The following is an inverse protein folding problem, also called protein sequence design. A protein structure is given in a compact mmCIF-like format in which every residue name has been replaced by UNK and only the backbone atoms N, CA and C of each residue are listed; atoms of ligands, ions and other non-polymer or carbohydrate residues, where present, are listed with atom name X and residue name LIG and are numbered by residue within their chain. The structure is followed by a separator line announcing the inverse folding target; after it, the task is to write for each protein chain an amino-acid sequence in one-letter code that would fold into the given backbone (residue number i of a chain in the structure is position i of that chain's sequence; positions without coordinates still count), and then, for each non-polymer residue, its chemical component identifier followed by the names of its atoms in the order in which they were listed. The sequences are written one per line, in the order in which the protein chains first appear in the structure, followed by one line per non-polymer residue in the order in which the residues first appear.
data_IF_346958163815
#
_entry.id   IF_346958163815
#
_cell.length_a   1.000
_cell.length_b   1.000
_cell.length_c   1.000
_cell.angle_alpha   90.00
_cell.angle_beta   90.00
_cell.angle_gamma   90.00
#
_symmetry.space_group_name_H-M   'P 1'
#
loop_
_entity.id
_entity.type
_entity.pdbx_description
1 polymer ?
#
# COMPACT_ATOMS: atom_id res chain seq x y z
N UNK A 1 -7.61 22.46 -1.53
CA UNK A 1 -6.87 22.56 -0.54
C UNK A 1 -7.73 21.04 0.02
N UNK A 2 -6.90 19.94 -0.05
CA UNK A 2 -7.67 18.40 0.34
C UNK A 2 -7.84 18.63 2.26
N UNK A 3 -8.91 18.78 2.83
CA UNK A 3 -8.87 18.63 4.30
C UNK A 3 -8.11 17.54 4.27
N UNK A 4 -6.75 17.96 5.75
CA UNK A 4 -6.21 16.87 6.37
C UNK A 4 -6.83 15.80 6.75
N UNK A 5 -7.26 14.32 6.05
CA UNK A 5 -7.88 13.24 7.24
C UNK A 5 -6.97 13.27 8.37
N UNK A 6 -7.68 13.22 9.47
CA UNK A 6 -6.90 12.78 11.00
C UNK A 6 -6.76 11.83 10.88
N UNK A 7 -7.36 10.42 10.50
CA UNK A 7 -7.00 9.26 10.62
C UNK A 7 -7.69 8.47 9.49
N UNK A 8 -6.94 7.12 9.46
CA UNK A 8 -7.21 6.16 8.09
C UNK A 8 -8.99 5.88 8.02
N UNK A 9 -9.49 5.92 7.41
CA UNK A 9 -11.03 4.92 7.47
C UNK A 9 -11.23 3.82 8.58
N UNK A 10 -12.76 4.19 8.97
CA UNK A 10 -12.37 3.17 10.07
C UNK A 10 -14.16 2.44 10.53
N UNK A 11 -14.36 1.68 11.39
CA UNK A 11 -15.39 1.42 11.86
C UNK A 11 -15.14 1.15 13.55
N UNK A 12 -16.41 1.20 14.48
CA UNK A 12 -16.09 1.05 15.55
C UNK A 12 -17.21 0.01 16.01
N UNK A 13 -16.22 -0.73 17.19
CA UNK A 13 -17.35 -1.62 17.76
C UNK A 13 -17.74 -1.69 18.90
N UNK A 14 -18.86 -1.42 19.63
CA UNK A 14 -19.45 -0.42 20.98
C UNK A 14 -19.28 -2.13 21.43
N UNK A 15 -18.71 -2.19 22.96
CA UNK A 15 -18.35 -3.09 23.87
C UNK A 15 -19.14 -2.55 25.42
N UNK A 16 -19.22 -3.63 26.05
CA UNK A 16 -20.02 -3.37 27.68
C UNK A 16 -19.22 -2.54 28.04
N UNK A 17 -19.77 -1.50 28.93
CA UNK A 17 -19.25 -0.57 30.09
C UNK A 17 -18.65 0.61 29.21
N UNK A 18 -19.53 0.91 28.22
CA UNK A 18 -18.60 2.42 27.34
C UNK A 18 -17.15 1.65 26.51
N UNK A 19 -16.98 0.87 26.64
CA UNK A 19 -15.63 0.55 26.02
C UNK A 19 -15.88 0.48 24.25
N UNK A 20 -14.77 0.89 23.22
CA UNK A 20 -14.90 0.77 21.99
C UNK A 20 -13.66 -0.04 21.39
N UNK A 21 -13.94 -1.06 20.51
CA UNK A 21 -12.60 -1.17 19.78
C UNK A 21 -12.73 -0.62 17.97
N UNK A 22 -11.78 0.02 17.73
CA UNK A 22 -11.62 0.58 16.70
C UNK A 22 -11.02 -0.54 15.23
N UNK A 23 -11.76 -0.52 14.06
CA UNK A 23 -11.05 -1.21 13.23
C UNK A 23 -10.49 -0.39 12.10
N UNK A 24 -8.98 -0.02 11.60
CA UNK A 24 -8.64 0.89 10.79
C UNK A 24 -8.82 -0.25 9.33
N UNK A 25 -9.00 0.68 7.91
CA UNK A 25 -8.65 0.23 6.63
C UNK A 25 -7.81 0.97 6.14
N UNK A 26 -7.45 0.40 5.06
CA UNK A 26 -6.64 0.90 4.46
C UNK A 26 -7.63 1.38 3.30
N UNK A 27 -7.26 2.92 2.55
CA UNK A 27 -8.31 3.51 1.93
C UNK A 27 -8.32 3.05 0.25
N UNK A 28 -7.41 2.40 0.24
CA UNK A 28 -7.50 2.20 -1.51
C UNK A 28 -7.89 0.90 -1.21
N UNK A 29 -7.26 -0.65 -1.23
CA UNK A 29 -7.69 -1.40 -0.50
C UNK A 29 -8.58 -2.07 -0.30
N UNK A 30 -9.37 -1.46 0.76
CA UNK A 30 -10.36 -1.62 1.77
C UNK A 30 -9.54 -2.78 2.85
N UNK A 31 -8.49 -3.26 2.90
CA UNK A 31 -7.82 -4.06 3.75
C UNK A 31 -7.83 -3.56 5.24
N UNK A 32 -8.10 -4.55 5.72
CA UNK A 32 -8.00 -4.41 7.65
C UNK A 32 -6.61 -4.04 8.22
N UNK A 33 -6.21 -3.00 8.43
CA UNK A 33 -5.13 -3.24 8.79
C UNK A 33 -4.96 -3.11 9.89
N UNK A 34 -5.44 -2.83 11.15
CA UNK A 34 -5.63 -2.52 12.55
C UNK A 34 -6.73 -2.57 13.38
N UNK A 35 -6.59 -3.60 14.18
CA UNK A 35 -7.62 -3.44 14.94
C UNK A 35 -6.93 -3.47 16.72
N UNK A 36 -7.66 -2.45 17.22
CA UNK A 36 -7.41 -1.52 18.79
C UNK A 36 -7.40 -2.38 19.56
N UNK A 37 -6.86 -2.53 20.56
CA UNK A 37 -7.33 -3.00 21.79
C UNK A 37 -8.45 -2.23 22.38
N UNK A 38 -9.55 -2.94 23.24
CA UNK A 38 -10.49 -1.57 23.70
C UNK A 38 -10.24 -0.60 24.70
N UNK A 39 -11.05 0.56 24.47
CA UNK A 39 -10.83 1.75 24.57
C UNK A 39 -12.29 2.15 25.30
N UNK A 40 -11.70 2.60 26.67
CA UNK A 40 -12.93 3.15 27.86
C UNK A 40 -12.29 4.78 27.08
N UNK A 41 -13.41 5.84 26.57
CA UNK A 41 -13.49 7.16 27.17
C UNK A 41 -14.90 8.06 27.51
N UNK A 42 -14.75 8.67 27.34
CA UNK A 42 -15.93 9.42 27.77
C UNK A 42 -16.99 9.70 26.62
N UNK A 43 -16.06 10.05 25.66
CA UNK A 43 -16.37 10.49 23.99
C UNK A 43 -15.66 9.36 23.17
N UNK A 44 -16.30 9.22 21.89
CA UNK A 44 -15.76 8.58 20.52
C UNK A 44 -15.09 9.43 20.38
N UNK A 45 -14.88 10.87 20.12
CA UNK A 45 -13.83 11.42 18.90
C UNK A 45 -12.37 11.04 20.48
N UNK A 46 -12.43 11.42 21.31
CA UNK A 46 -11.43 10.90 22.15
C UNK A 46 -10.87 9.60 22.67
N UNK A 47 -12.17 8.49 22.56
CA UNK A 47 -11.49 7.35 22.08
C UNK A 47 -11.22 7.14 21.19
N UNK A 48 -11.18 7.85 19.68
CA UNK A 48 -10.70 7.51 18.04
C UNK A 48 -9.21 8.43 18.66
N UNK A 49 -9.14 8.97 18.95
CA UNK A 49 -7.74 10.21 18.87
C UNK A 49 -6.95 8.84 19.80
N UNK A 50 -6.80 8.74 20.46
CA UNK A 50 -6.63 7.57 21.67
C UNK A 50 -6.40 6.05 20.47
N UNK A 51 -7.29 5.61 19.84
CA UNK A 51 -7.36 4.83 19.20
C UNK A 51 -5.90 4.85 18.36
N UNK A 52 -5.81 5.86 17.21
CA UNK A 52 -5.13 6.28 16.24
C UNK A 52 -3.98 6.53 16.31
N UNK A 53 -3.72 7.26 17.93
CA UNK A 53 -2.29 7.95 18.07
C UNK A 53 -1.40 6.64 18.90
N UNK A 54 -2.10 5.66 19.75
CA UNK A 54 -1.41 4.89 20.08
C UNK A 54 -1.27 3.15 19.26
N UNK A 55 -2.41 3.01 18.07
CA UNK A 55 -2.10 1.86 17.80
C UNK A 55 -2.39 1.99 16.15
N UNK A 56 -3.49 2.77 15.86
CA UNK A 56 -3.91 3.08 14.57
C UNK A 56 -2.65 3.63 13.26
N UNK A 57 -2.38 4.43 13.82
CA UNK A 57 -1.35 5.79 12.81
C UNK A 57 -0.07 4.63 12.43
N UNK A 58 0.73 3.85 13.18
CA UNK A 58 1.70 3.03 13.13
C UNK A 58 1.56 1.80 11.81
N UNK A 59 -0.10 1.52 11.62
CA UNK A 59 0.00 0.40 10.60
C UNK A 59 -0.21 1.10 9.24
N UNK A 60 -0.56 2.63 9.06
CA UNK A 60 -0.63 3.30 7.65
C UNK A 60 0.52 4.29 6.98
N UNK A 61 0.95 4.22 6.03
CA UNK A 61 1.63 5.33 5.61
C UNK A 61 0.79 6.34 4.60
N UNK A 62 0.71 7.83 5.09
CA UNK A 62 0.07 9.25 4.48
C UNK A 62 0.86 9.54 2.92
N UNK A 63 -0.07 9.42 2.50
CA UNK A 63 0.34 9.98 0.91
C UNK A 63 0.06 11.98 1.01
N UNK A 64 1.15 11.91 0.73
CA UNK A 64 1.49 13.81 0.95
C UNK A 64 0.36 14.40 0.10
N UNK A 65 0.16 13.47 -1.40
CA UNK A 65 -0.55 14.27 -2.77
C UNK A 65 -2.18 14.34 -2.53
N UNK A 66 -2.63 12.78 -2.04
CA UNK A 66 -4.06 13.21 -1.68
C UNK A 66 -4.64 12.69 -0.23
N UNK A 67 -3.69 12.60 0.62
CA UNK A 67 -3.97 12.85 2.35
C UNK A 67 -4.50 11.59 2.62
N UNK A 68 -4.47 10.05 2.11
CA UNK A 68 -5.09 9.29 2.42
C UNK A 68 -4.12 8.33 3.42
N UNK A 69 -4.68 7.49 4.07
CA UNK A 69 -3.94 6.46 4.89
C UNK A 69 -4.22 5.45 4.55
N UNK A 70 -2.98 4.79 4.07
CA UNK A 70 -2.86 3.75 3.19
C UNK A 70 -1.94 2.07 3.59
N UNK A 71 -1.97 0.69 3.68
CA UNK A 71 -1.27 -0.01 4.19
C UNK A 71 0.11 -0.03 3.72
N UNK A 72 1.66 0.07 3.94
CA UNK A 72 2.34 -0.24 3.41
C UNK A 72 2.89 -1.11 2.00
N UNK A 73 1.67 -2.12 1.67
CA UNK A 73 1.66 -2.55 0.24
C UNK A 73 0.83 -1.56 -0.57
N UNK A 74 -0.02 -0.74 -0.52
CA UNK A 74 -0.74 -0.32 -0.96
C UNK A 74 0.33 1.88 -1.07
N UNK A 75 1.41 1.26 -0.64
CA UNK A 75 2.01 2.87 -0.91
C UNK A 75 3.47 2.37 -1.43
N UNK A 76 3.77 3.10 -2.47
CA UNK A 76 4.98 3.33 -3.05
C UNK A 76 5.84 3.92 -2.53
N UNK A 77 6.83 3.02 -1.95
CA UNK A 77 7.97 4.07 -0.81
C UNK A 77 8.88 4.48 -1.71
N UNK A 78 9.47 4.11 -3.33
CA UNK A 78 10.24 4.94 -3.92
C UNK A 78 9.97 6.43 -4.34
N UNK A 79 8.39 6.52 -4.62
CA UNK A 79 7.80 7.81 -5.08
C UNK A 79 7.11 8.27 -3.79
N UNK A 80 7.19 7.59 -2.60
CA UNK A 80 6.73 8.60 -1.50
C UNK A 80 5.28 8.97 -1.23
N UNK A 81 4.74 7.91 -2.40
CA UNK A 81 2.92 8.24 -2.48
C UNK A 81 2.32 7.07 -2.37
N UNK A 82 0.95 6.75 -2.55
CA UNK A 82 -0.28 5.66 -2.74
C UNK A 82 0.02 5.36 -3.75
N UNK A 83 -0.17 4.22 -4.15
CA UNK A 83 -0.33 3.23 -5.56
C UNK A 83 -1.62 4.19 -6.76
N UNK A 84 -2.29 4.90 -6.24
CA UNK A 84 -3.05 5.71 -6.70
C UNK A 84 -2.34 7.21 -7.50
N UNK A 85 -1.45 7.72 -6.67
CA UNK A 85 -0.87 8.76 -7.11
C UNK A 85 0.40 8.55 -7.88
N UNK A 86 1.02 7.65 -7.44
CA UNK A 86 2.08 6.85 -8.33
C UNK A 86 2.52 5.62 -8.06
N UNK A 87 1.60 4.83 -9.09
CA UNK A 87 1.72 3.38 -9.10
C UNK A 87 3.32 2.68 -9.76
N UNK A 88 3.46 1.69 -9.11
CA UNK A 88 4.79 0.91 -9.38
C UNK A 88 4.85 1.28 -10.60
N UNK A 89 6.33 1.93 -10.95
CA UNK A 89 6.66 1.55 -12.45
C UNK A 89 6.19 0.42 -13.37
N UNK A 90 5.22 -0.26 -14.03
CA UNK A 90 5.53 -1.22 -14.52
C UNK A 90 6.51 -0.40 -16.03
N UNK A 91 7.54 -0.33 -15.76
CA UNK A 91 8.64 -0.07 -16.40
C UNK A 91 9.37 -1.23 -16.79
N UNK A 92 8.64 -2.15 -17.39
CA UNK A 92 8.73 -2.86 -17.84
C UNK A 92 10.29 -2.65 -18.99
N UNK A 93 11.58 -3.28 -19.36
CA UNK A 93 12.92 -3.09 -19.96
C UNK A 93 12.57 -2.12 -20.95
N UNK A 94 12.86 -0.86 -21.12
CA UNK A 94 13.00 0.23 -22.09
C UNK A 94 14.08 -0.93 -23.13
N UNK A 95 14.45 -1.47 -23.06
CA UNK A 95 15.77 -2.42 -23.86
C UNK A 95 15.64 -3.57 -23.74
N UNK A 96 15.46 -4.58 -24.66
CA UNK A 96 16.12 -5.77 -24.35
C UNK A 96 17.29 -6.06 -24.05
N UNK A 97 17.35 -6.78 -23.06
CA UNK A 97 19.02 -7.12 -22.48
C UNK A 97 19.55 -7.79 -23.62
N UNK A 98 19.00 -9.16 -24.55
CA UNK A 98 19.66 -9.85 -25.24
C UNK A 98 20.34 -9.19 -26.50
N UNK A 99 19.76 -7.89 -27.23
CA UNK A 99 20.13 -7.40 -28.36
C UNK A 99 19.81 -6.08 -28.54
N UNK A 100 19.60 -5.23 -27.40
CA UNK A 100 19.68 -3.85 -26.88
C UNK A 100 19.19 -3.12 -27.66
N UNK A 101 17.50 -3.68 -28.40
CA UNK A 101 16.60 -2.59 -29.42
C UNK A 101 15.78 -2.31 -28.19
N UNK A 102 15.39 -1.29 -28.45
CA UNK A 102 14.26 -0.55 -27.75
C UNK A 102 13.24 -0.68 -27.89
N UNK A 103 12.35 -1.03 -27.30
CA UNK A 103 11.38 -1.44 -26.72
C UNK A 103 9.84 -0.42 -26.84
N UNK A 104 9.27 -0.40 -27.57
CA UNK A 104 8.10 0.23 -28.06
C UNK A 104 6.91 -0.17 -27.05
N UNK A 105 6.15 -1.31 -27.03
CA UNK A 105 5.30 -1.43 -26.08
C UNK A 105 6.04 -1.96 -24.64
N UNK A 106 6.03 -1.30 -23.67
CA UNK A 106 5.86 -1.73 -22.34
C UNK A 106 5.75 -3.10 -22.14
N UNK A 107 4.68 -3.44 -22.25
CA UNK A 107 3.95 -5.15 -22.06
C UNK A 107 4.27 -5.76 -22.56
N UNK A 108 4.92 -5.96 -23.50
CA UNK A 108 5.82 -6.97 -24.28
C UNK A 108 6.59 -7.91 -23.55
N UNK A 109 6.06 -9.43 -23.29
CA UNK A 109 6.56 -10.07 -22.60
C UNK A 109 7.88 -10.57 -23.84
N UNK A 110 8.00 -10.62 -24.80
CA UNK A 110 8.80 -10.78 -25.88
C UNK A 110 9.68 -10.17 -26.66
N UNK A 111 10.85 -10.11 -26.82
CA UNK A 111 11.25 -8.76 -27.65
C UNK A 111 10.91 -9.14 -29.06
N UNK A 112 10.52 -8.35 -29.63
CA UNK A 112 9.65 -8.09 -31.59
C UNK A 112 10.73 -8.46 -32.55
N UNK A 113 11.73 -8.57 -31.89
CA UNK A 113 13.30 -8.58 -32.67
C UNK A 113 14.15 -9.58 -33.00
N UNK A 114 14.24 -10.15 -31.77
CA UNK A 114 14.89 -11.30 -31.49
C UNK A 114 14.26 -12.67 -30.65
N UNK A 115 12.86 -12.39 -30.32
CA UNK A 115 12.17 -13.47 -29.68
C UNK A 115 12.43 -14.05 -27.86
N UNK A 116 13.46 -12.73 -27.19
CA UNK A 116 14.02 -13.28 -26.12
C UNK A 116 13.07 -12.76 -24.89
N UNK A 117 12.74 -13.62 -23.85
CA UNK A 117 11.71 -13.15 -23.29
C UNK A 117 12.16 -12.33 -22.30
N UNK A 118 11.52 -11.39 -22.35
CA UNK A 118 11.45 -10.01 -21.65
C UNK A 118 11.50 -9.78 -19.94
N UNK A 119 12.34 -10.03 -19.12
CA UNK A 119 12.45 -10.13 -17.83
C UNK A 119 12.03 -8.76 -16.90
N UNK A 120 11.07 -8.70 -16.43
CA UNK A 120 10.43 -8.00 -15.62
C UNK A 120 10.68 -7.81 -13.83
N UNK A 121 11.12 -7.04 -13.18
CA UNK A 121 11.38 -7.11 -12.12
C UNK A 121 12.77 -8.06 -11.87
N UNK A 122 13.68 -7.55 -10.81
CA UNK A 122 14.70 -8.01 -10.99
C UNK A 122 14.80 -10.13 -10.46
N UNK A 123 15.60 -10.72 -10.88
CA UNK A 123 15.74 -12.22 -10.73
C UNK A 123 14.40 -12.61 -10.02
N UNK A 124 14.12 -13.18 -10.25
CA UNK A 124 12.93 -15.00 -9.54
C UNK A 124 14.76 -15.07 -8.99
N UNK A 125 14.37 -15.30 -7.65
CA UNK A 125 15.75 -16.21 -6.92
C UNK A 125 15.61 -17.49 -7.43
N UNK A 126 16.50 -18.35 -8.17
CA UNK A 126 16.33 -19.83 -8.41
C UNK A 126 16.10 -20.30 -7.31
N UNK A 127 14.89 -20.71 -6.44
CA UNK A 127 14.68 -22.02 -5.46
C UNK A 127 14.92 -23.16 -6.51
N UNK A 128 15.90 -23.61 -6.05
CA UNK A 128 15.85 -25.40 -5.53
C UNK A 128 16.25 -25.96 -7.27
N UNK A 129 17.39 -26.15 -7.48
CA UNK A 129 17.57 -27.81 -8.22
C UNK A 129 18.89 -28.57 -7.03
N UNK A 130 17.75 -29.39 -6.46
CA UNK A 130 18.01 -30.59 -5.23
C UNK A 130 18.12 -31.25 -6.54
N UNK A 131 18.90 -31.60 -7.68
CA UNK A 131 19.48 -33.13 -7.27
C UNK A 131 20.92 -33.54 -7.80
#
# INVERSE_FOLDING_TARGET
MVQAKKTAAYRVIAGPGGKRVFRFYCDISGELCCVTKSIRADAEDEALEIAWETEGRWAFDRCPQCGRYVSSAMFNINAERCLDCAPWENEYPVFCHHCGIRLKDPDAFFCPACGARLLVGGTEEEEGRTE
#
